data_IF_475267806859
#
_entry.id   IF_475267806859
#
_cell.length_a   1.000
_cell.length_b   1.000
_cell.length_c   1.000
_cell.angle_alpha   90.00
_cell.angle_beta   90.00
_cell.angle_gamma   90.00
#
_symmetry.space_group_name_H-M   'P 1'
#
loop_
_entity.id
_entity.type
_entity.pdbx_description
1 polymer ?
#
# COMPACT_ATOMS: atom_id res chain seq x y z
N UNK A 1 6.89 -4.52 -6.98
CA UNK A 1 6.33 -3.07 -7.04
C UNK A 1 7.05 -1.96 -8.02
N UNK A 2 8.61 -1.71 -7.82
CA UNK A 2 8.92 -0.92 -8.93
C UNK A 2 9.02 -1.36 -10.13
N UNK A 3 8.73 -2.61 -10.96
CA UNK A 3 8.63 -3.11 -12.01
C UNK A 3 6.88 -2.96 -12.81
N UNK A 4 6.21 -2.81 -11.66
CA UNK A 4 4.58 -2.90 -11.68
C UNK A 4 4.30 -1.14 -11.95
N UNK A 5 5.16 -0.46 -11.31
CA UNK A 5 4.86 1.15 -11.23
C UNK A 5 5.39 1.45 -12.84
N UNK A 6 6.87 0.70 -12.92
CA UNK A 6 7.11 1.33 -14.56
C UNK A 6 6.24 0.91 -15.52
N UNK A 7 5.94 -0.35 -15.56
CA UNK A 7 5.45 -1.11 -16.89
C UNK A 7 3.72 -0.12 -16.67
N UNK A 8 2.68 0.57 -15.44
CA UNK A 8 2.14 0.95 -15.19
C UNK A 8 2.22 2.27 -16.21
N UNK A 9 2.98 3.52 -16.30
CA UNK A 9 3.15 4.50 -16.72
C UNK A 9 3.92 4.02 -18.08
N UNK A 10 4.28 2.99 -18.91
CA UNK A 10 4.94 2.75 -20.07
C UNK A 10 3.98 3.20 -21.19
N UNK A 11 4.20 3.67 -21.95
CA UNK A 11 3.42 3.42 -23.37
C UNK A 11 3.24 2.40 -24.04
N UNK A 12 2.79 1.79 -24.17
CA UNK A 12 2.51 0.88 -25.29
C UNK A 12 2.07 1.19 -26.78
N UNK A 13 3.18 1.02 -27.69
CA UNK A 13 2.61 1.56 -29.09
C UNK A 13 1.33 0.93 -29.75
N UNK A 14 0.63 -0.36 -29.33
CA UNK A 14 -0.77 -0.92 -29.71
C UNK A 14 -1.66 0.20 -28.59
N UNK A 15 -1.92 0.81 -27.69
CA UNK A 15 -2.88 1.94 -27.54
C UNK A 15 -3.29 2.90 -28.77
N UNK A 16 -2.08 3.13 -29.20
CA UNK A 16 -2.57 4.59 -29.70
C UNK A 16 -2.57 3.80 -31.57
N UNK A 17 -2.15 2.68 -31.92
CA UNK A 17 -1.92 1.82 -33.26
C UNK A 17 -2.59 0.77 -32.59
N UNK A 18 -3.82 0.22 -32.84
CA UNK A 18 -4.06 -1.09 -32.41
C UNK A 18 -3.87 -2.30 -33.59
N UNK A 19 -3.60 -1.56 -34.79
CA UNK A 19 -3.22 -2.99 -35.48
C UNK A 19 -1.57 -3.20 -35.54
N UNK A 20 -0.94 -2.64 -34.77
CA UNK A 20 0.09 -3.11 -34.09
C UNK A 20 0.70 -3.71 -33.13
N UNK A 21 -0.61 -4.49 -32.58
CA UNK A 21 -0.44 -5.47 -31.09
C UNK A 21 0.13 -6.86 -31.57
N UNK A 22 0.51 -7.37 -33.33
CA UNK A 22 1.65 -8.10 -33.23
C UNK A 22 2.68 -7.75 -32.76
N UNK A 23 3.17 -6.63 -32.96
CA UNK A 23 4.52 -5.44 -32.72
C UNK A 23 4.74 -5.92 -31.54
N UNK A 24 4.48 -6.77 -30.76
CA UNK A 24 5.01 -6.65 -29.22
C UNK A 24 6.95 -6.67 -28.93
N UNK A 25 6.80 -5.95 -29.84
CA UNK A 25 8.48 -5.93 -30.49
C UNK A 25 9.52 -5.96 -29.18
N UNK A 26 9.34 -5.16 -27.77
CA UNK A 26 9.44 -4.70 -26.58
C UNK A 26 9.21 -6.01 -25.26
N UNK A 27 8.08 -7.07 -25.90
CA UNK A 27 7.61 -7.83 -25.11
C UNK A 27 7.42 -6.93 -23.29
N UNK A 28 6.40 -5.72 -23.37
CA UNK A 28 6.29 -5.07 -22.61
C UNK A 28 4.85 -5.82 -22.24
N UNK A 29 4.11 -6.17 -22.97
CA UNK A 29 2.97 -6.45 -22.83
C UNK A 29 2.80 -7.75 -22.33
N UNK A 30 3.80 -8.69 -22.70
CA UNK A 30 3.61 -9.79 -22.02
C UNK A 30 4.62 -9.66 -20.77
N UNK A 31 5.14 -8.87 -20.25
CA UNK A 31 5.85 -7.76 -19.17
C UNK A 31 4.78 -7.50 -18.04
N UNK A 32 3.49 -6.68 -18.86
CA UNK A 32 2.65 -6.03 -17.66
C UNK A 32 1.22 -7.58 -17.72
N UNK A 33 1.38 -8.12 -17.86
CA UNK A 33 0.64 -9.61 -18.09
C UNK A 33 1.29 -10.14 -17.11
N UNK A 34 2.70 -10.69 -17.20
CA UNK A 34 3.28 -11.76 -15.95
C UNK A 34 2.96 -10.49 -14.76
N UNK A 35 3.25 -9.69 -14.88
CA UNK A 35 3.36 -8.75 -13.25
C UNK A 35 2.06 -8.43 -13.04
N UNK A 36 1.02 -8.30 -13.59
CA UNK A 36 0.05 -8.45 -13.53
C UNK A 36 -0.89 -9.98 -12.74
N UNK A 37 -0.76 -10.56 -13.20
CA UNK A 37 -0.26 -12.25 -12.65
C UNK A 37 -0.12 -12.11 -11.67
N UNK A 38 1.17 -11.93 -11.16
CA UNK A 38 1.96 -11.94 -9.82
C UNK A 38 1.23 -11.06 -8.68
N UNK A 39 0.87 -9.67 -9.38
CA UNK A 39 0.19 -8.91 -8.23
C UNK A 39 -1.27 -9.54 -8.03
N UNK A 40 -1.98 -10.26 -9.00
CA UNK A 40 -3.47 -11.01 -8.38
C UNK A 40 -3.21 -12.26 -7.63
N UNK A 41 -2.17 -12.57 -7.75
CA UNK A 41 -1.86 -13.71 -6.65
C UNK A 41 -1.51 -13.69 -5.32
N UNK A 42 -0.39 -12.69 -4.99
CA UNK A 42 -0.46 -12.13 -3.86
C UNK A 42 -2.18 -11.24 -3.44
N UNK A 43 -2.44 -10.29 -3.90
CA UNK A 43 -3.49 -9.76 -3.34
C UNK A 43 -4.70 -11.06 -3.03
N UNK A 44 -4.66 -12.07 -4.03
CA UNK A 44 -5.59 -13.56 -3.92
C UNK A 44 -5.27 -14.02 -2.54
N UNK A 45 -4.19 -14.11 -2.40
CA UNK A 45 -3.78 -14.98 -0.89
C UNK A 45 -3.91 -14.43 0.33
N UNK A 46 -3.80 -13.02 0.37
CA UNK A 46 -3.73 -12.07 1.21
C UNK A 46 -5.20 -11.88 1.85
N UNK A 47 -6.69 -11.82 0.69
CA UNK A 47 -7.74 -11.89 0.74
C UNK A 47 -8.31 -13.58 1.73
N UNK A 48 -7.51 -14.72 0.74
CA UNK A 48 -7.53 -15.73 1.77
C UNK A 48 -7.20 -15.50 3.03
N UNK A 49 -5.92 -15.29 2.88
CA UNK A 49 -5.73 -15.50 4.83
C UNK A 49 -6.41 -14.36 5.43
N UNK A 50 -7.17 -13.43 5.23
CA UNK A 50 -8.33 -12.83 6.04
C UNK A 50 -9.21 -13.11 6.16
N UNK A 51 -9.94 -13.96 5.19
CA UNK A 51 -11.10 -14.56 5.03
C UNK A 51 -10.86 -15.87 6.32
N UNK A 52 -9.63 -16.84 6.08
CA UNK A 52 -9.41 -17.46 7.02
C UNK A 52 -9.67 -17.13 8.50
N UNK A 53 -8.91 -15.88 8.86
CA UNK A 53 -9.17 -15.66 9.85
C UNK A 53 -9.88 -15.52 10.56
N UNK A 54 -10.99 -14.92 9.60
CA UNK A 54 -12.72 -14.70 10.37
C UNK A 54 -12.88 -16.11 10.71
N UNK A 55 -13.38 -16.74 9.51
CA UNK A 55 -13.26 -18.31 10.00
C UNK A 55 -13.37 -19.15 11.06
N UNK A 56 -11.69 -18.82 11.54
CA UNK A 56 -11.18 -19.91 12.68
C UNK A 56 -11.92 -19.12 13.49
N UNK A 57 -12.58 -17.75 13.86
CA UNK A 57 -13.38 -17.50 15.21
C UNK A 57 -12.15 -17.00 16.26
N UNK A 58 -10.76 -16.43 15.46
CA UNK A 58 -10.24 -15.70 16.06
C UNK A 58 -10.81 -14.50 16.46
N UNK A 59 -10.79 -13.55 17.47
CA UNK A 59 -11.27 -12.63 18.13
C UNK A 59 -10.44 -11.80 16.79
N UNK A 60 -11.39 -10.75 16.38
CA UNK A 60 -11.32 -9.56 15.81
C UNK A 60 -10.03 -9.09 15.87
N UNK A 61 -8.73 -8.74 15.71
CA UNK A 61 -8.08 -8.29 15.91
C UNK A 61 -8.25 -6.89 16.07
N UNK A 62 -7.91 -6.07 17.16
CA UNK A 62 -8.71 -5.67 17.97
C UNK A 62 -8.42 -3.71 17.28
N UNK A 63 -7.66 -4.28 16.24
CA UNK A 63 -7.66 -3.03 15.46
C UNK A 63 -7.66 -3.97 14.16
N UNK A 64 -9.00 -3.43 13.33
CA UNK A 64 -9.16 -4.45 11.79
C UNK A 64 -8.45 -3.31 10.91
N UNK A 65 -8.14 -4.02 9.83
CA UNK A 65 -7.50 -3.44 8.52
C UNK A 65 -8.17 -3.38 7.50
N UNK A 66 -7.76 -2.52 6.41
CA UNK A 66 -8.46 -2.06 5.43
C UNK A 66 -8.77 -3.46 4.61
N UNK A 67 -8.52 -4.18 4.52
CA UNK A 67 -8.48 -5.73 3.92
C UNK A 67 -10.06 -6.65 4.61
N UNK A 68 -9.87 -6.15 6.16
CA UNK A 68 -11.39 -6.62 7.11
C UNK A 68 -12.22 -5.74 6.48
N UNK A 69 -12.05 -4.30 6.77
CA UNK A 69 -13.61 -3.15 6.73
C UNK A 69 -13.42 -3.80 4.98
N UNK A 70 -13.01 -4.44 3.70
CA UNK A 70 -13.49 -4.03 2.38
C UNK A 70 -14.46 -5.35 2.93
N UNK A 71 -14.01 -6.95 3.06
CA UNK A 71 -14.69 -8.15 3.34
C UNK A 71 -16.33 -7.92 4.10
N UNK A 72 -15.58 -7.33 5.50
CA UNK A 72 -17.37 -7.20 5.96
C UNK A 72 -18.43 -5.83 5.25
N UNK A 73 -17.94 -4.70 4.20
CA UNK A 73 -18.89 -3.97 3.83
C UNK A 73 -19.23 -4.73 2.44
N UNK A 74 -18.42 -5.63 2.32
CA UNK A 74 -18.95 -6.65 1.40
C UNK A 74 -19.82 -8.06 1.28
N UNK A 75 -19.74 -8.74 2.73
CA UNK A 75 -20.15 -9.65 2.89
C UNK A 75 -22.11 -10.00 2.30
N UNK A 76 -22.96 -8.63 2.09
CA UNK A 76 -23.94 -9.11 1.77
C UNK A 76 -24.36 -8.09 0.94
N UNK A 77 -23.31 -7.08 0.45
CA UNK A 77 -23.26 -6.34 -0.64
C UNK A 77 -24.15 -7.15 -2.53
N UNK A 78 -25.35 -6.87 -2.56
CA UNK A 78 -25.81 -6.72 -3.56
C UNK A 78 -25.15 -6.72 -4.92
N UNK A 79 -24.29 -7.22 -5.66
CA UNK A 79 -23.56 -6.33 -6.87
C UNK A 79 -24.23 -7.18 -8.02
N UNK A 80 -24.23 -6.18 -8.83
CA UNK A 80 -25.06 -6.23 -10.26
C UNK A 80 -23.83 -6.01 -11.52
N UNK A 81 -22.54 -5.86 -11.09
CA UNK A 81 -21.66 -6.18 -12.85
C UNK A 81 -20.30 -6.75 -12.42
N UNK A 82 -19.70 -6.60 -10.82
CA UNK A 82 -18.57 -7.43 -10.48
C UNK A 82 -18.69 -8.10 -9.12
N UNK A 83 -18.16 -9.49 -9.37
CA UNK A 83 -17.96 -10.13 -8.34
C UNK A 83 -17.35 -9.15 -6.71
N UNK A 84 -17.52 -9.88 -4.99
CA UNK A 84 -16.99 -9.08 -4.35
C UNK A 84 -15.50 -9.10 -4.51
N UNK A 85 -14.82 -9.92 -4.81
CA UNK A 85 -13.83 -10.74 -4.66
C UNK A 85 -12.93 -9.68 -5.92
N UNK A 86 -13.34 -9.20 -6.99
CA UNK A 86 -12.43 -8.44 -7.89
C UNK A 86 -12.68 -7.38 -7.32
N UNK A 87 -14.10 -7.10 -6.85
CA UNK A 87 -13.97 -5.61 -6.22
C UNK A 87 -12.86 -5.04 -4.91
N UNK A 88 -12.61 -5.85 -4.28
CA UNK A 88 -11.64 -6.08 -2.99
C UNK A 88 -10.35 -6.41 -3.48
N UNK A 89 -10.22 -7.25 -4.06
CA UNK A 89 -8.93 -7.40 -4.98
C UNK A 89 -8.07 -6.06 -5.87
N UNK A 90 -8.75 -5.39 -6.74
CA UNK A 90 -8.82 -4.50 -7.47
C UNK A 90 -8.63 -3.11 -6.18
N UNK A 91 -9.38 -3.09 -5.62
CA UNK A 91 -9.09 -1.89 -4.75
C UNK A 91 -8.31 -1.62 -3.76
N UNK A 92 -7.81 -2.81 -3.29
CA UNK A 92 -6.90 -3.34 -2.59
C UNK A 92 -5.21 -2.91 -3.60
N UNK A 93 -5.35 -3.29 -4.82
CA UNK A 93 -4.44 -2.85 -5.39
C UNK A 93 -3.72 -1.86 -5.78
N UNK A 94 -5.22 -0.98 -6.38
CA UNK A 94 -5.08 0.28 -6.60
C UNK A 94 -4.55 1.32 -5.64
N UNK A 95 -5.03 0.91 -4.21
CA UNK A 95 -4.39 1.79 -3.05
C UNK A 95 -2.81 1.96 -2.20
N UNK A 96 -2.11 0.84 -2.85
CA UNK A 96 -1.03 -0.03 -2.47
C UNK A 96 0.11 0.51 -3.95
N UNK A 97 -0.40 0.56 -5.33
CA UNK A 97 0.13 1.08 -6.18
C UNK A 97 0.12 3.14 -6.15
N UNK A 98 -1.14 3.96 -5.97
CA UNK A 98 -0.90 4.75 -5.82
C UNK A 98 -0.60 5.84 -4.21
N UNK A 99 -0.78 4.37 -3.25
CA UNK A 99 0.56 5.14 -2.34
C UNK A 99 2.11 5.00 -2.56
N UNK A 100 2.50 3.89 -2.69
CA UNK A 100 3.88 3.68 -2.67
C UNK A 100 4.64 4.49 -3.47
N UNK A 101 4.45 4.73 -4.78
CA UNK A 101 5.25 5.76 -5.91
C UNK A 101 4.71 7.32 -5.23
N UNK A 102 4.00 7.73 -5.07
CA UNK A 102 3.53 9.38 -4.80
C UNK A 102 4.19 9.45 -3.30
N UNK A 103 4.06 8.72 -2.08
CA UNK A 103 4.71 8.92 -1.17
C UNK A 103 6.07 8.78 -0.96
N UNK A 104 6.89 7.65 -2.48
CA UNK A 104 8.62 7.72 -1.70
C UNK A 104 8.90 8.87 -2.81
N UNK A 105 7.79 9.58 -3.76
CA UNK A 105 8.58 10.73 -4.68
C UNK A 105 8.20 12.14 -3.25
N UNK A 106 7.45 11.78 -3.01
CA UNK A 106 6.98 13.16 -1.69
C UNK A 106 8.42 12.73 -1.01
N UNK A 107 8.52 11.92 -0.21
CA UNK A 107 9.29 11.69 0.54
C UNK A 107 10.47 12.05 0.04
N UNK A 108 11.19 11.75 -1.36
CA UNK A 108 12.09 12.24 -1.40
C UNK A 108 12.19 13.55 -1.85
N UNK A 109 11.38 14.78 -2.32
CA UNK A 109 11.56 16.35 -2.18
C UNK A 109 11.42 16.27 -0.90
N UNK A 110 11.28 16.12 0.03
CA UNK A 110 10.98 16.36 1.03
C UNK A 110 12.25 16.59 1.53
N UNK A 111 12.96 15.29 1.46
CA UNK A 111 13.96 15.56 2.21
C UNK A 111 15.32 16.27 1.28
N UNK A 112 15.08 15.92 -0.08
CA UNK A 112 15.73 17.17 -0.82
C UNK A 112 15.65 18.40 -0.60
N UNK A 113 14.28 19.06 -0.36
CA UNK A 113 14.35 20.26 0.52
C UNK A 113 15.01 20.66 1.50
N UNK A 114 14.81 19.94 2.76
CA UNK A 114 15.15 19.88 3.72
C UNK A 114 16.85 20.00 4.06
N UNK A 115 17.58 19.21 3.33
CA UNK A 115 18.93 18.78 2.63
C UNK A 115 19.52 20.35 2.11
N UNK A 116 18.86 20.90 1.67
CA UNK A 116 19.14 21.97 0.79
C UNK A 116 18.91 23.52 1.42
N UNK A 117 18.29 23.06 2.71
CA UNK A 117 18.48 23.93 3.96
C UNK A 117 18.73 23.98 5.41
N UNK A 118 19.65 23.47 5.67
CA UNK A 118 20.52 23.03 6.55
C UNK A 118 19.80 23.96 7.71
N UNK A 119 19.50 25.20 8.08
CA UNK A 119 18.20 25.56 9.23
C UNK A 119 17.31 25.03 9.36
N UNK A 120 16.67 24.33 8.80
CA UNK A 120 15.05 24.16 8.92
C UNK A 120 15.42 22.28 9.23
N UNK A 121 16.82 21.51 8.08
CA UNK A 121 17.33 20.48 8.67
C UNK A 121 17.40 20.34 10.20
N UNK A 122 18.42 21.09 10.84
CA UNK A 122 18.69 21.26 11.94
C UNK A 122 17.46 21.35 12.92
N UNK A 123 16.80 22.00 12.71
CA UNK A 123 15.48 22.13 13.81
C UNK A 123 14.63 20.83 13.62
N UNK A 124 14.42 20.79 12.74
CA UNK A 124 13.60 19.27 12.37
C UNK A 124 13.80 17.97 13.34
N UNK A 125 15.87 18.09 13.13
CA UNK A 125 15.78 17.02 13.80
C UNK A 125 16.36 17.15 15.18
N UNK A 126 16.24 18.46 15.65
CA UNK A 126 15.95 18.30 16.72
C UNK A 126 13.99 18.29 17.98
N UNK A 127 13.43 18.55 16.89
CA UNK A 127 12.05 18.20 17.44
C UNK A 127 12.09 16.72 17.18
N UNK A 128 12.79 15.92 16.46
CA UNK A 128 12.50 14.79 16.69
C UNK A 128 12.82 13.91 17.29
N UNK A 129 14.14 14.03 17.82
CA UNK A 129 14.97 13.80 19.25
C UNK A 129 14.10 14.40 19.92
N UNK A 130 14.10 14.97 20.18
CA UNK A 130 12.87 16.08 21.38
C UNK A 130 11.60 14.58 21.54
N UNK A 131 10.68 14.75 20.60
CA UNK A 131 9.70 13.86 20.87
C UNK A 131 10.23 12.49 21.01
N UNK A 132 10.94 12.17 20.41
CA UNK A 132 11.71 10.74 20.84
C UNK A 132 11.62 10.63 22.66
N UNK A 133 12.62 11.32 22.96
CA UNK A 133 12.52 11.43 24.41
C UNK A 133 11.45 11.67 25.35
N UNK A 134 10.26 12.60 24.52
CA UNK A 134 8.99 12.53 25.16
C UNK A 134 8.11 11.13 25.43
N UNK A 135 8.45 10.59 24.48
CA UNK A 135 7.32 9.35 23.86
C UNK A 135 8.15 8.15 25.23
N UNK A 136 9.40 8.24 25.26
CA UNK A 136 10.49 7.56 26.44
C UNK A 136 10.02 7.83 27.63
N UNK A 137 9.82 8.88 27.85
CA UNK A 137 9.79 9.67 29.36
C UNK A 137 8.02 8.97 29.62
N UNK A 138 6.92 9.44 28.69
CA UNK A 138 5.67 9.23 28.67
C UNK A 138 5.56 7.37 29.02
N UNK A 139 6.26 6.51 28.52
CA UNK A 139 6.69 5.16 28.94
C UNK A 139 7.19 4.64 30.19
N UNK A 140 8.44 5.73 30.63
CA UNK A 140 9.18 5.33 32.16
C UNK A 140 8.08 5.99 32.93
N UNK A 141 7.39 6.87 33.05
CA UNK A 141 6.48 7.66 33.82
C UNK A 141 5.93 6.03 34.44
N UNK A 142 5.17 5.71 33.68
CA UNK A 142 3.67 4.46 34.40
C UNK A 142 4.39 3.47 35.13
N UNK A 143 5.77 3.20 35.28
CA UNK A 143 6.87 2.32 36.15
C UNK A 143 7.06 3.05 37.67
N UNK A 144 6.63 4.19 38.19
CA UNK A 144 7.25 4.82 39.22
C UNK A 144 6.31 5.58 40.01
N UNK A 145 4.53 4.67 39.98
CA UNK A 145 3.79 4.63 41.53
C UNK A 145 4.17 3.56 42.23
N UNK A 146 4.22 4.13 43.46
CA UNK A 146 5.02 3.23 44.46
C UNK A 146 3.33 2.36 44.78
N UNK A 147 3.22 1.06 44.80
CA UNK A 147 2.10 0.52 45.98
C UNK A 147 2.30 0.95 47.31
N UNK A 148 1.24 1.98 47.69
CA UNK A 148 1.06 2.07 49.08
C UNK A 148 1.96 2.72 49.94
#
# INVERSE_FOLDING_TARGET
MEQSSLLSGSFVLSDSLPFLKWLDLQGLESSMRKTADELDMLVDRWVQEHRGRRASGEAPSTSPDFMDIMLSILENAQLTTYDPDTIIKATCLILIQAGTDTTAVALTWALSLLLNNRDWLKKLIKLVYNMGTLEIAHAVVPLNLPLY
#
